data_IF_101267354229
#
_entry.id   IF_101267354229
#
_cell.length_a   1.000
_cell.length_b   1.000
_cell.length_c   1.000
_cell.angle_alpha   90.00
_cell.angle_beta   90.00
_cell.angle_gamma   90.00
#
_symmetry.space_group_name_H-M   'P 1'
#
loop_
_entity.id
_entity.type
_entity.pdbx_description
1 polymer ?
#
# COMPACT_ATOMS: atom_id res chain seq x y z
N UNK A 1 -5.99 -10.44 -7.77
CA UNK A 1 -6.10 -10.82 -6.74
C UNK A 1 -4.94 -11.52 -6.67
N UNK A 2 -5.24 -10.95 -4.73
CA UNK A 2 -3.87 -12.34 -4.15
C UNK A 2 -3.45 -11.32 -2.87
N UNK A 3 -4.15 -10.48 -2.57
CA UNK A 3 -3.67 -9.32 -1.60
C UNK A 3 -4.72 -10.08 -0.03
N UNK A 4 -5.95 -10.39 -0.33
CA UNK A 4 -6.44 -10.86 0.37
C UNK A 4 -5.81 -12.34 1.07
N UNK A 5 -5.48 -13.47 0.41
CA UNK A 5 -5.21 -14.42 0.41
C UNK A 5 -3.52 -14.07 1.12
N UNK A 6 -2.78 -13.05 0.56
CA UNK A 6 -1.34 -12.87 1.33
C UNK A 6 -1.33 -12.49 2.56
N UNK A 7 -2.56 -11.14 3.02
CA UNK A 7 -2.33 -10.99 4.40
C UNK A 7 -3.31 -12.25 4.98
N UNK A 8 -4.21 -12.63 4.73
CA UNK A 8 -5.22 -13.61 5.47
C UNK A 8 -4.11 -15.03 6.20
N UNK A 9 -2.95 -15.27 5.33
CA UNK A 9 -2.05 -15.96 5.64
C UNK A 9 -0.78 -15.72 6.53
N UNK A 10 -0.52 -14.43 6.87
CA UNK A 10 0.89 -13.68 7.21
C UNK A 10 -0.30 -13.13 8.72
N UNK A 11 -1.67 -12.86 8.64
CA UNK A 11 -1.95 -12.68 10.42
C UNK A 11 -2.23 -13.70 10.44
N UNK A 12 -3.28 -14.48 10.04
CA UNK A 12 -3.24 -15.95 10.84
C UNK A 12 -1.82 -16.74 11.88
N UNK A 13 -0.82 -16.68 10.80
CA UNK A 13 0.46 -16.84 11.55
C UNK A 13 0.90 -16.22 12.95
N UNK A 14 0.81 -14.89 12.66
CA UNK A 14 0.63 -13.79 14.09
C UNK A 14 0.10 -14.38 14.72
N UNK A 15 -1.43 -14.08 14.69
CA UNK A 15 -2.43 -14.50 15.76
C UNK A 15 -2.20 -15.92 16.71
N UNK A 16 -1.82 -17.04 15.30
CA UNK A 16 -1.84 -18.43 16.47
C UNK A 16 -0.27 -18.04 17.44
N UNK A 17 0.64 -17.18 17.02
CA UNK A 17 2.29 -17.51 17.14
C UNK A 17 1.55 -16.66 18.98
N UNK A 18 1.10 -14.93 18.77
CA UNK A 18 0.54 -14.41 20.14
C UNK A 18 -0.07 -15.29 21.34
N UNK A 19 -0.69 -16.04 20.52
CA UNK A 19 -2.15 -16.68 21.57
C UNK A 19 -1.71 -17.89 22.36
N UNK A 20 -0.84 -18.53 20.94
CA UNK A 20 -0.25 -19.78 21.62
C UNK A 20 1.05 -19.30 22.62
N UNK A 21 1.73 -18.14 22.51
CA UNK A 21 2.72 -17.31 23.68
C UNK A 21 2.21 -17.39 25.00
N UNK A 22 0.72 -16.26 24.27
CA UNK A 22 -0.13 -15.55 25.61
C UNK A 22 -0.23 -17.29 26.63
N UNK A 23 -0.95 -18.16 25.83
CA UNK A 23 -1.57 -19.54 26.39
C UNK A 23 -0.33 -19.95 27.59
N UNK A 24 0.68 -20.68 26.60
CA UNK A 24 1.83 -20.98 27.45
C UNK A 24 2.46 -20.25 29.04
N UNK A 25 2.42 -19.03 28.56
CA UNK A 25 2.71 -18.06 29.86
C UNK A 25 1.88 -18.07 30.89
N UNK A 26 0.56 -18.07 30.49
CA UNK A 26 -0.51 -18.31 31.56
C UNK A 26 -0.31 -19.48 32.38
N UNK A 27 -0.35 -20.64 31.37
CA UNK A 27 -0.15 -22.09 32.16
C UNK A 27 0.71 -22.20 32.51
N UNK A 28 2.04 -22.17 32.27
CA UNK A 28 2.88 -21.83 33.60
C UNK A 28 3.06 -21.22 34.41
N UNK A 29 2.35 -19.53 34.70
CA UNK A 29 2.29 -18.80 35.67
C UNK A 29 1.08 -19.74 36.65
N UNK A 30 0.19 -20.19 36.17
CA UNK A 30 -0.69 -21.01 36.85
C UNK A 30 -0.37 -22.44 37.79
N UNK A 31 0.56 -23.06 37.26
CA UNK A 31 1.33 -24.03 37.03
C UNK A 31 2.02 -23.33 38.60
N UNK A 32 2.70 -22.45 38.25
CA UNK A 32 3.97 -22.29 39.23
C UNK A 32 3.10 -22.10 40.48
N UNK A 33 1.98 -20.97 40.17
CA UNK A 33 0.46 -20.63 41.54
C UNK A 33 0.27 -21.50 42.21
N UNK A 34 -0.57 -22.86 41.68
CA UNK A 34 -0.81 -24.16 41.77
C UNK A 34 -0.15 -25.11 42.67
N UNK A 35 1.51 -24.89 42.33
CA UNK A 35 2.32 -25.76 43.05
C UNK A 35 2.69 -25.14 44.39
N UNK A 36 3.04 -23.74 44.47
CA UNK A 36 3.67 -22.87 45.61
C UNK A 36 2.33 -22.87 46.41
N UNK A 37 1.57 -23.08 46.21
CA UNK A 37 0.00 -22.54 47.02
C UNK A 37 -0.55 -24.49 47.50
N UNK A 38 0.27 -25.38 46.72
CA UNK A 38 -0.52 -26.77 47.51
C UNK A 38 0.76 -26.82 48.23
N UNK A 39 1.64 -26.38 48.38
CA UNK A 39 2.78 -27.10 49.19
C UNK A 39 3.19 -26.21 50.32
N UNK A 40 2.55 -24.99 50.28
CA UNK A 40 2.62 -23.53 51.18
C UNK A 40 1.50 -24.61 52.25
N UNK A 41 0.06 -25.01 51.51
CA UNK A 41 -0.98 -25.16 52.22
C UNK A 41 -0.33 -26.47 52.85
N UNK A 42 -0.07 -27.21 52.04
CA UNK A 42 0.43 -28.74 52.69
C UNK A 42 1.42 -28.69 54.26
N UNK A 43 2.34 -27.78 53.70
CA UNK A 43 3.12 -27.76 55.29
C UNK A 43 2.77 -26.73 56.32
N UNK A 44 1.68 -25.90 56.38
CA UNK A 44 0.45 -25.56 57.03
C UNK A 44 -0.64 -26.60 57.63
N UNK A 45 -0.93 -27.21 57.00
CA UNK A 45 -2.28 -28.46 56.88
C UNK A 45 -0.94 -29.32 57.63
N UNK A 46 0.05 -29.64 57.40
CA UNK A 46 0.79 -30.97 58.32
C UNK A 46 1.23 -30.59 59.38
N UNK A 47 1.58 -29.18 59.74
CA UNK A 47 2.46 -28.74 61.17
C UNK A 47 0.97 -28.89 62.02
N UNK A 48 -0.07 -28.42 61.68
CA UNK A 48 -1.63 -28.16 62.69
C UNK A 48 -2.08 -29.85 62.64
N UNK A 49 -2.39 -30.42 61.83
CA UNK A 49 -2.81 -31.84 61.67
C UNK A 49 -2.28 -33.14 62.63
N UNK A 50 -0.95 -32.76 61.79
CA UNK A 50 -0.43 -34.19 62.35
C UNK A 50 -0.25 -33.76 64.49
N UNK A 51 -0.56 -32.52 64.86
CA UNK A 51 -0.76 -32.43 66.33
C UNK A 51 -2.03 -32.98 66.53
N UNK A 52 -2.81 -33.34 65.75
CA UNK A 52 -4.18 -33.60 66.31
C UNK A 52 -4.94 -34.38 66.27
N UNK A 53 -4.47 -35.17 64.98
CA UNK A 53 -5.72 -36.59 65.12
C UNK A 53 -4.22 -37.71 64.04
N UNK A 54 -4.86 -39.09 64.49
CA UNK A 54 -3.42 -39.77 63.46
C UNK A 54 -4.22 -40.36 62.49
N UNK A 55 -6.14 -39.65 62.21
CA UNK A 55 -6.63 -40.45 60.90
C UNK A 55 -6.28 -39.48 60.13
N UNK A 56 -6.22 -38.58 60.15
CA UNK A 56 -5.90 -37.03 59.17
C UNK A 56 -4.67 -37.65 57.88
N UNK A 57 -3.83 -38.91 58.19
CA UNK A 57 -2.97 -39.29 57.21
C UNK A 57 -3.48 -39.86 55.86
N UNK A 58 -4.68 -40.60 56.38
CA UNK A 58 -5.30 -41.03 55.27
C UNK A 58 -5.89 -40.07 54.43
N UNK A 59 -6.95 -38.97 54.85
CA UNK A 59 -7.58 -38.21 54.22
C UNK A 59 -6.56 -37.29 53.55
N UNK A 60 -5.18 -36.90 54.07
CA UNK A 60 -4.48 -36.07 53.17
C UNK A 60 -4.10 -36.63 52.39
N UNK A 61 -3.32 -37.91 52.28
CA UNK A 61 -2.89 -38.90 50.91
C UNK A 61 -3.89 -39.17 49.86
N UNK A 62 -5.39 -38.87 50.47
CA UNK A 62 -7.01 -39.07 49.30
C UNK A 62 -7.09 -37.30 48.51
N UNK A 63 -6.32 -36.55 49.61
CA UNK A 63 -6.55 -35.38 49.10
C UNK A 63 -5.18 -34.98 48.06
N UNK A 64 -4.32 -35.31 48.21
CA UNK A 64 -2.80 -35.10 47.58
C UNK A 64 -2.77 -36.04 46.30
N UNK A 65 -3.83 -36.58 46.57
CA UNK A 65 -3.92 -37.28 44.99
C UNK A 65 -5.13 -37.04 43.99
N UNK A 66 -5.97 -36.37 44.78
CA UNK A 66 -6.87 -35.56 43.72
C UNK A 66 -6.37 -34.28 43.33
N UNK A 67 -5.54 -33.75 44.18
CA UNK A 67 -5.02 -32.28 43.70
C UNK A 67 -4.14 -32.59 42.52
N UNK A 68 -3.19 -33.78 42.55
CA UNK A 68 -2.81 -34.26 41.74
C UNK A 68 -2.57 -34.50 40.32
N UNK A 69 -4.27 -34.88 40.30
CA UNK A 69 -5.24 -35.49 39.15
C UNK A 69 -5.83 -34.23 38.72
N UNK A 70 -6.44 -33.05 39.47
CA UNK A 70 -6.38 -31.82 39.13
C UNK A 70 -5.61 -31.19 38.39
N UNK A 71 -4.46 -31.03 38.71
CA UNK A 71 -3.39 -30.71 38.07
C UNK A 71 -2.97 -30.97 36.52
N UNK A 72 -2.81 -32.18 36.53
CA UNK A 72 -2.69 -32.80 35.43
C UNK A 72 -3.94 -32.93 34.17
N UNK A 73 -5.26 -33.01 34.77
CA UNK A 73 -6.22 -32.86 33.92
C UNK A 73 -6.43 -31.19 33.57
N UNK A 74 -6.28 -30.32 34.35
CA UNK A 74 -6.55 -28.48 33.97
C UNK A 74 -5.44 -27.98 33.09
N UNK A 75 -3.88 -28.62 33.07
CA UNK A 75 -3.03 -28.13 31.71
C UNK A 75 -3.55 -28.72 30.44
N UNK A 76 -4.36 -29.79 30.17
CA UNK A 76 -4.74 -30.07 28.67
C UNK A 76 -5.91 -29.28 28.23
N UNK A 77 -7.15 -28.42 29.26
CA UNK A 77 -8.09 -28.51 28.99
C UNK A 77 -8.26 -26.77 28.73
N UNK A 78 -7.16 -26.09 29.73
CA UNK A 78 -6.73 -24.70 29.48
C UNK A 78 -6.26 -24.78 27.95
N UNK A 79 -5.41 -25.25 27.55
CA UNK A 79 -4.54 -25.17 26.41
C UNK A 79 -5.84 -25.28 25.27
N UNK A 80 -5.97 -26.28 25.08
CA UNK A 80 -7.67 -26.76 24.49
C UNK A 80 -8.26 -24.88 24.17
N UNK A 81 -8.59 -24.78 25.23
CA UNK A 81 -9.32 -23.20 25.40
C UNK A 81 -8.91 -22.24 24.92
N UNK A 82 -7.28 -22.09 25.14
CA UNK A 82 -7.02 -21.29 24.40
C UNK A 82 -6.35 -21.43 22.87
N UNK A 83 -6.68 -22.67 22.34
CA UNK A 83 -6.76 -22.66 21.19
C UNK A 83 -7.86 -22.63 20.03
N UNK A 84 -9.57 -22.66 20.98
CA UNK A 84 -10.57 -22.20 20.39
C UNK A 84 -10.42 -20.71 20.46
N UNK A 85 -10.56 -20.09 21.52
CA UNK A 85 -10.12 -18.60 21.72
C UNK A 85 -9.66 -17.90 20.37
N UNK A 86 -8.69 -18.38 20.32
CA UNK A 86 -7.55 -17.67 19.32
C UNK A 86 -8.03 -18.47 17.81
N UNK A 87 -8.57 -19.36 17.59
CA UNK A 87 -9.92 -19.33 15.78
C UNK A 87 -10.91 -18.58 15.91
N UNK A 88 -11.33 -18.63 17.12
CA UNK A 88 -13.03 -17.80 16.93
C UNK A 88 -11.96 -16.00 16.68
N UNK A 89 -11.22 -15.70 17.46
CA UNK A 89 -10.53 -14.76 16.68
C UNK A 89 -10.49 -14.02 15.76
N UNK A 90 -9.50 -15.44 15.00
CA UNK A 90 -9.31 -15.05 13.70
C UNK A 90 -9.79 -15.24 12.47
N UNK A 91 -11.33 -16.23 13.12
CA UNK A 91 -12.67 -15.97 12.30
C UNK A 91 -13.52 -14.84 12.45
N UNK A 92 -13.23 -13.62 13.87
CA UNK A 92 -14.08 -12.65 13.79
C UNK A 92 -13.01 -11.51 13.19
N UNK A 93 -11.74 -11.45 13.42
CA UNK A 93 -11.24 -10.62 12.31
C UNK A 93 -11.25 -10.69 10.55
N UNK A 94 -10.96 -12.14 10.41
CA UNK A 94 -11.76 -12.25 9.19
C UNK A 94 -12.91 -11.67 8.50
N UNK A 95 -14.15 -12.08 9.21
CA UNK A 95 -15.11 -11.46 8.63
C UNK A 95 -15.27 -9.60 8.95
N UNK A 96 -14.53 -8.90 9.96
CA UNK A 96 -14.66 -7.78 10.16
C UNK A 96 -13.79 -7.01 8.77
N UNK A 97 -12.40 -8.01 8.70
CA UNK A 97 -11.87 -7.06 7.66
C UNK A 97 -12.62 -7.74 6.05
N UNK A 98 -13.36 -9.11 6.29
CA UNK A 98 -13.84 -9.26 4.85
C UNK A 98 -14.76 -8.18 4.71
N UNK A 99 -15.41 -7.69 5.54
CA UNK A 99 -16.49 -6.41 5.53
C UNK A 99 -16.00 -4.94 5.63
N UNK A 100 -15.05 -4.81 6.13
CA UNK A 100 -13.94 -3.46 5.67
C UNK A 100 -13.75 -3.30 4.73
N UNK A 101 -12.72 -4.18 3.89
CA UNK A 101 -12.65 -4.46 2.64
C UNK A 101 -13.56 -4.78 1.71
N UNK A 102 -14.62 -5.45 1.88
CA UNK A 102 -15.26 -5.84 0.90
C UNK A 102 -17.09 -4.53 0.93
N UNK A 103 -17.01 -3.50 1.95
CA UNK A 103 -17.73 -2.29 1.23
C UNK A 103 -17.07 -1.20 0.25
N UNK A 104 -16.09 -1.58 -0.99
CA UNK A 104 -17.07 -0.33 -1.47
C UNK A 104 -18.63 -0.70 -2.03
N UNK A 105 -19.24 1.09 -1.89
CA UNK A 105 -20.52 0.70 -2.36
C UNK A 105 -20.65 0.57 -3.97
N UNK A 106 -22.04 0.32 -4.39
CA UNK A 106 -21.73 -0.81 -5.55
C UNK A 106 -21.69 0.18 -6.65
N UNK A 107 -20.47 -0.12 -7.38
CA UNK A 107 -19.91 -0.09 -8.74
C UNK A 107 -18.89 -1.33 -9.07
N UNK A 108 -19.12 -2.18 -9.90
CA UNK A 108 -18.58 -3.19 -9.85
C UNK A 108 -17.33 -2.54 -10.52
N UNK A 109 -15.61 -2.86 -10.47
CA UNK A 109 -14.67 -2.22 -11.33
C UNK A 109 -14.05 -3.26 -12.19
N UNK A 110 -15.42 -3.29 -12.83
CA UNK A 110 -15.19 -4.50 -14.19
C UNK A 110 -15.92 -3.95 -15.34
N UNK A 111 -14.88 -2.77 -16.07
CA UNK A 111 -14.66 -2.59 -17.66
C UNK A 111 -13.09 -2.06 -18.30
N UNK A 112 -12.50 -1.32 -17.13
CA UNK A 112 -11.16 -0.32 -17.69
C UNK A 112 -10.13 -0.74 -17.33
N UNK A 113 -9.89 -1.87 -16.66
CA UNK A 113 -8.44 -2.41 -16.23
C UNK A 113 -8.00 -3.19 -16.48
N UNK A 114 -9.22 -4.10 -17.21
CA UNK A 114 -9.25 -5.72 -17.71
C UNK A 114 -8.79 -5.61 -19.57
N UNK A 115 -8.65 -4.41 -20.12
CA UNK A 115 -8.18 -3.99 -21.20
C UNK A 115 -6.74 -4.05 -21.29
N UNK A 116 -6.10 -3.60 -20.36
CA UNK A 116 -4.36 -3.64 -20.53
C UNK A 116 -3.90 -4.52 -19.65
N UNK A 117 -4.38 -5.58 -18.56
CA UNK A 117 -3.77 -6.74 -18.07
C UNK A 117 -4.27 -7.82 -18.95
N UNK A 118 -5.11 -7.70 -20.22
CA UNK A 118 -5.18 -9.12 -21.12
C UNK A 118 -3.83 -9.15 -22.03
N UNK A 119 -2.96 -8.04 -22.46
CA UNK A 119 -2.24 -7.78 -23.51
C UNK A 119 -0.72 -8.30 -22.96
N UNK A 120 -0.64 -8.16 -21.08
CA UNK A 120 0.61 -8.22 -20.87
C UNK A 120 1.19 -9.80 -20.09
N UNK A 121 0.14 -10.62 -19.99
CA UNK A 121 0.31 -12.01 -20.01
C UNK A 121 0.50 -13.11 -20.46
N UNK A 122 1.40 -12.43 -21.62
CA UNK A 122 2.03 -13.18 -22.90
C UNK A 122 3.40 -12.87 -23.45
N UNK A 123 3.46 -11.44 -22.53
CA UNK A 123 5.03 -11.29 -23.81
C UNK A 123 6.00 -11.94 -22.48
N UNK A 124 7.31 -12.65 -23.52
CA UNK A 124 8.26 -13.28 -22.43
C UNK A 124 9.31 -12.02 -21.83
N UNK A 125 10.53 -12.64 -20.87
CA UNK A 125 10.64 -11.84 -20.09
C UNK A 125 11.80 -11.05 -21.45
N UNK A 126 12.16 -11.55 -22.06
CA UNK A 126 12.72 -10.30 -23.32
C UNK A 126 12.39 -10.18 -23.96
N UNK A 127 10.90 -9.51 -24.30
CA UNK A 127 10.04 -8.76 -25.22
C UNK A 127 9.81 -7.96 -24.44
N UNK A 128 9.41 -7.94 -22.54
CA UNK A 128 9.12 -7.14 -22.01
C UNK A 128 10.70 -6.25 -21.45
N UNK A 129 11.50 -6.58 -21.73
CA UNK A 129 12.95 -5.95 -21.88
C UNK A 129 13.29 -4.82 -22.56
N UNK A 130 12.88 -5.62 -24.16
CA UNK A 130 12.91 -4.64 -25.09
C UNK A 130 11.83 -3.65 -25.35
N UNK A 131 10.76 -4.12 -24.95
CA UNK A 131 9.39 -3.20 -24.62
C UNK A 131 10.10 -1.23 -23.84
N UNK A 132 10.98 -2.07 -22.91
CA UNK A 132 10.99 -1.19 -21.35
C UNK A 132 12.13 -0.40 -22.66
N UNK A 133 12.91 -1.37 -22.81
CA UNK A 133 14.61 -0.04 -23.99
C UNK A 133 13.48 0.74 -24.66
N UNK A 134 12.83 0.19 -25.66
CA UNK A 134 11.83 1.16 -26.65
C UNK A 134 11.37 2.37 -25.89
N UNK A 135 10.72 2.18 -25.12
CA UNK A 135 9.98 3.43 -24.51
C UNK A 135 10.93 4.38 -23.81
N UNK A 136 12.32 3.78 -23.15
CA UNK A 136 13.24 4.80 -22.67
C UNK A 136 13.85 5.53 -23.36
N UNK A 137 13.91 4.59 -24.76
CA UNK A 137 14.77 5.43 -25.82
C UNK A 137 13.54 6.66 -26.51
N UNK A 138 12.13 6.47 -26.97
CA UNK A 138 11.45 7.53 -27.23
C UNK A 138 11.16 8.16 -25.98
N UNK A 139 11.48 8.26 -25.25
CA UNK A 139 11.45 8.96 -23.89
C UNK A 139 12.42 9.95 -24.05
N UNK A 140 13.52 9.69 -24.05
CA UNK A 140 14.70 10.26 -23.66
C UNK A 140 15.20 11.05 -25.44
N UNK A 141 14.64 10.38 -26.32
CA UNK A 141 14.68 11.18 -27.73
C UNK A 141 13.56 12.05 -27.46
N UNK A 142 12.32 12.47 -27.36
CA UNK A 142 11.45 13.12 -26.98
C UNK A 142 12.17 14.54 -26.38
N UNK A 143 12.94 13.99 -25.35
CA UNK A 143 13.58 15.54 -24.51
C UNK A 143 14.63 16.28 -25.32
N UNK A 144 15.38 15.37 -26.08
CA UNK A 144 16.18 15.44 -27.17
C UNK A 144 16.17 16.37 -28.04
N UNK A 145 14.76 16.25 -28.47
CA UNK A 145 13.83 17.37 -29.59
C UNK A 145 13.97 18.60 -28.82
N UNK A 146 13.20 18.52 -27.45
CA UNK A 146 12.84 19.41 -26.62
C UNK A 146 13.90 20.43 -26.23
N UNK A 147 15.22 19.71 -25.84
CA UNK A 147 16.50 20.36 -25.90
C UNK A 147 17.38 20.99 -27.39
N UNK A 148 16.98 20.18 -28.20
CA UNK A 148 17.72 20.44 -29.58
C UNK A 148 16.99 22.01 -29.79
N UNK A 149 15.59 22.12 -30.34
CA UNK A 149 15.08 23.15 -30.55
C UNK A 149 14.64 24.24 -29.87
N UNK A 150 14.63 24.11 -28.33
CA UNK A 150 13.84 24.61 -27.14
C UNK A 150 15.16 25.25 -26.35
N UNK A 151 15.82 24.92 -25.89
CA UNK A 151 16.88 24.75 -24.62
C UNK A 151 16.84 24.12 -23.45
N UNK A 152 15.40 23.52 -23.74
CA UNK A 152 14.78 23.44 -21.99
C UNK A 152 15.41 22.63 -20.83
N UNK A 153 16.47 21.99 -21.16
CA UNK A 153 17.87 21.43 -20.26
C UNK A 153 18.48 22.47 -19.34
N UNK A 154 19.30 23.20 -20.32
CA UNK A 154 19.55 24.39 -20.29
C UNK A 154 19.00 25.02 -19.43
N UNK A 155 17.72 25.54 -19.95
CA UNK A 155 17.10 26.45 -18.92
C UNK A 155 16.73 26.02 -17.67
N UNK A 156 16.38 24.71 -16.91
CA UNK A 156 16.51 24.43 -15.94
C UNK A 156 17.37 23.97 -15.62
N UNK A 157 18.66 24.24 -16.11
CA UNK A 157 20.11 24.05 -15.34
C UNK A 157 20.68 25.61 -14.89
N UNK A 158 20.13 26.40 -15.15
CA UNK A 158 20.22 27.69 -15.21
C UNK A 158 20.13 28.72 -14.17
N UNK A 159 20.53 29.28 -13.16
CA UNK A 159 19.92 29.64 -11.49
C UNK A 159 19.85 31.15 -12.39
N UNK A 160 18.42 31.34 -12.10
CA UNK A 160 17.41 32.73 -12.58
C UNK A 160 17.32 33.58 -11.36
N UNK A 161 18.19 33.25 -10.05
CA UNK A 161 18.47 34.48 -9.00
C UNK A 161 19.34 35.67 -9.22
N UNK A 162 20.18 35.75 -10.05
CA UNK A 162 21.29 36.48 -10.34
C UNK A 162 20.27 37.37 -11.53
N UNK A 163 19.36 37.19 -12.27
CA UNK A 163 18.62 38.03 -12.89
C UNK A 163 17.64 39.08 -13.11
N UNK A 164 17.07 39.95 -13.07
CA UNK A 164 16.08 41.01 -13.19
C UNK A 164 14.82 40.34 -14.49
N UNK A 165 13.82 40.58 -13.92
CA UNK A 165 12.61 39.82 -14.61
C UNK A 165 12.55 40.41 -16.49
N UNK A 166 12.77 41.23 -16.48
CA UNK A 166 13.19 42.15 -17.98
C UNK A 166 14.17 41.12 -18.78
N UNK A 167 15.01 40.77 -17.83
CA UNK A 167 16.11 40.38 -18.75
C UNK A 167 15.53 38.48 -18.95
N UNK A 168 15.20 37.99 -17.56
CA UNK A 168 14.44 36.65 -17.91
C UNK A 168 13.51 36.97 -18.71
N UNK A 169 12.44 37.73 -18.99
CA UNK A 169 11.12 37.84 -19.41
C UNK A 169 12.15 37.76 -21.27
N UNK A 170 13.16 38.56 -21.81
CA UNK A 170 13.52 38.38 -22.51
C UNK A 170 13.76 37.15 -23.08
N UNK A 171 15.10 36.83 -22.69
CA UNK A 171 15.35 35.42 -22.79
C UNK A 171 14.09 34.08 -23.26
N UNK A 172 13.97 34.09 -22.21
CA UNK A 172 12.49 33.00 -21.94
C UNK A 172 11.90 32.81 -22.38
N UNK A 173 10.85 33.90 -23.24
CA UNK A 173 10.06 34.10 -24.37
C UNK A 173 10.72 32.86 -25.72
N UNK A 174 11.52 33.09 -26.08
CA UNK A 174 11.94 32.52 -27.29
C UNK A 174 12.22 31.02 -26.58
N UNK A 175 12.47 30.75 -25.62
CA UNK A 175 12.74 29.03 -24.73
C UNK A 175 11.45 28.42 -25.25
N UNK A 176 10.17 29.34 -24.63
CA UNK A 176 9.01 29.03 -24.56
C UNK A 176 8.15 28.37 -25.63
N UNK A 177 8.40 29.58 -26.82
CA UNK A 177 7.83 29.70 -28.04
C UNK A 177 8.43 28.34 -28.78
N UNK A 178 10.00 28.10 -28.44
CA UNK A 178 10.20 27.13 -29.37
C UNK A 178 9.44 25.61 -28.93
N UNK A 179 9.34 25.40 -27.52
CA UNK A 179 8.95 24.28 -26.87
C UNK A 179 7.43 24.50 -26.92
N UNK A 180 6.91 25.31 -27.45
CA UNK A 180 5.24 25.35 -27.60
C UNK A 180 5.32 24.52 -28.95
N UNK A 181 6.39 25.25 -29.67
CA UNK A 181 6.26 24.33 -31.15
C UNK A 181 6.63 22.95 -31.40
N UNK A 182 7.68 22.51 -30.79
CA UNK A 182 7.79 21.31 -30.42
C UNK A 182 6.61 20.67 -29.82
N UNK A 183 6.21 20.81 -28.72
CA UNK A 183 4.68 20.11 -28.55
C UNK A 183 3.42 19.95 -29.22
N UNK A 184 3.61 20.95 -29.87
CA UNK A 184 2.25 21.65 -30.71
C UNK A 184 2.34 20.48 -31.88
N UNK A 185 3.67 20.37 -32.39
CA UNK A 185 4.22 19.67 -33.38
C UNK A 185 3.48 17.82 -33.33
N UNK A 186 3.99 17.58 -32.02
CA UNK A 186 4.25 16.15 -31.99
C UNK A 186 3.14 15.67 -30.59
N UNK A 187 2.03 17.13 -30.37
CA UNK A 187 1.08 16.16 -29.02
C UNK A 187 0.02 17.75 -29.25
N UNK A 188 -1.30 17.21 -29.97
CA UNK A 188 -2.52 17.79 -29.99
C UNK A 188 -2.86 18.16 -28.41
N UNK A 189 -2.92 18.75 -27.64
CA UNK A 189 -3.54 19.11 -26.45
C UNK A 189 -5.42 19.50 -26.34
N UNK A 190 -6.10 18.49 -25.82
CA UNK A 190 -7.19 19.14 -24.82
C UNK A 190 -7.55 19.50 -23.78
N UNK A 191 -8.72 19.84 -23.32
CA UNK A 191 -9.25 19.99 -21.73
C UNK A 191 -9.51 18.57 -21.30
N UNK A 192 -9.92 18.15 -20.19
CA UNK A 192 -10.42 16.78 -19.48
C UNK A 192 -11.90 17.32 -18.93
N UNK A 193 -11.80 18.61 -19.06
CA UNK A 193 -13.40 19.54 -18.77
C UNK A 193 -13.52 20.53 -19.85
N UNK A 194 -14.38 19.72 -20.27
CA UNK A 194 -15.50 20.86 -21.31
C UNK A 194 -15.89 22.57 -20.47
N UNK A 195 -16.36 22.78 -19.38
CA UNK A 195 -16.07 23.79 -18.28
C UNK A 195 -14.95 25.08 -18.65
N UNK A 196 -15.14 26.16 -18.28
CA UNK A 196 -14.27 27.41 -17.76
C UNK A 196 -13.39 26.76 -16.82
N UNK A 197 -12.25 27.96 -16.27
CA UNK A 197 -12.26 27.54 -14.84
C UNK A 197 -13.18 28.82 -14.36
N UNK A 198 -13.35 28.65 -12.85
CA UNK A 198 -14.53 28.94 -11.85
C UNK A 198 -15.96 29.18 -12.29
N UNK A 199 -15.82 27.86 -13.43
CA UNK A 199 -17.62 27.45 -13.78
C UNK A 199 -17.68 25.87 -12.46
N UNK A 200 -19.21 26.48 -11.92
CA UNK A 200 -19.79 25.63 -11.04
C UNK A 200 -20.24 24.66 -11.88
N UNK A 201 -19.76 23.38 -11.60
CA UNK A 201 -19.94 22.13 -12.28
C UNK A 201 -20.70 20.89 -11.06
N UNK A 202 -21.54 20.38 -11.70
CA UNK A 202 -22.05 18.75 -11.06
C UNK A 202 -21.61 17.63 -12.04
N UNK A 203 -20.50 16.71 -10.56
CA UNK A 203 -19.78 15.51 -10.92
C UNK A 203 -20.58 14.60 -10.52
N UNK A 204 -21.09 14.18 -12.19
CA UNK A 204 -22.15 12.63 -11.69
C UNK A 204 -21.37 11.54 -10.62
N UNK A 205 -22.24 10.50 -10.67
CA UNK A 205 -21.59 9.06 -9.97
C UNK A 205 -20.38 8.40 -10.48
N UNK A 206 -20.48 8.59 -11.58
CA UNK A 206 -19.94 7.53 -12.74
C UNK A 206 -18.77 8.35 -13.24
N UNK A 207 -18.40 9.65 -12.97
CA UNK A 207 -17.23 10.02 -13.09
C UNK A 207 -15.53 9.66 -13.00
N UNK A 208 -14.47 9.90 -13.81
CA UNK A 208 -13.66 8.83 -13.56
C UNK A 208 -12.32 9.50 -12.81
N UNK A 209 -12.14 8.32 -11.88
CA UNK A 209 -11.22 9.16 -10.41
C UNK A 209 -9.90 9.53 -11.41
N UNK A 210 -9.59 9.05 -12.49
CA UNK A 210 -8.08 9.20 -13.21
C UNK A 210 -7.98 10.54 -14.20
N UNK A 211 -9.39 11.18 -14.18
CA UNK A 211 -9.85 12.40 -14.86
C UNK A 211 -9.57 13.01 -13.99
N UNK A 212 -10.60 13.51 -13.10
CA UNK A 212 -10.68 14.28 -12.16
C UNK A 212 -10.78 14.13 -10.78
N UNK A 213 -9.89 15.15 -10.19
CA UNK A 213 -9.34 15.02 -8.51
C UNK A 213 -10.63 15.87 -8.04
N UNK A 214 -11.44 15.15 -6.90
CA UNK A 214 -11.90 16.14 -6.43
C UNK A 214 -11.10 17.19 -5.11
N UNK A 215 -10.90 18.24 -4.68
CA UNK A 215 -10.41 18.64 -3.38
C UNK A 215 -11.35 19.89 -2.73
N UNK A 216 -11.30 19.65 -1.48
CA UNK A 216 -11.70 20.32 -0.45
C UNK A 216 -12.58 19.48 0.29
N UNK A 217 -13.67 19.44 0.94
CA UNK A 217 -14.06 19.08 1.50
C UNK A 217 -15.83 17.98 0.72
N UNK A 218 -14.51 16.76 0.35
CA UNK A 218 -15.00 15.72 0.05
C UNK A 218 -15.66 14.69 0.93
N UNK A 219 -17.30 14.51 1.22
CA UNK A 219 -17.69 13.94 2.17
C UNK A 219 -18.64 13.43 1.72
N UNK A 220 -19.37 12.41 1.68
CA UNK A 220 -20.49 11.80 1.00
C UNK A 220 -20.51 10.98 -0.58
N UNK A 221 -21.70 10.45 -0.70
CA UNK A 221 -21.66 9.92 -2.18
C UNK A 221 -21.86 10.75 -2.83
N UNK A 222 -21.43 11.03 -4.41
CA UNK A 222 -21.91 11.43 -5.46
C UNK A 222 -23.59 11.71 -5.67
N UNK A 223 -24.17 12.78 -6.43
CA UNK A 223 -23.41 13.78 -7.24
C UNK A 223 -22.58 15.01 -6.91
N UNK A 224 -21.39 15.76 -6.28
CA UNK A 224 -20.40 16.44 -5.94
C UNK A 224 -20.68 17.81 -7.04
N UNK A 225 -21.26 19.01 -6.09
CA UNK A 225 -20.99 20.11 -6.72
C UNK A 225 -19.82 21.22 -6.08
N UNK A 226 -19.34 21.26 -7.33
CA UNK A 226 -17.57 21.93 -7.25
C UNK A 226 -17.50 22.91 -7.86
N UNK A 227 -16.54 23.80 -8.37
CA UNK A 227 -15.71 24.79 -8.96
C UNK A 227 -14.39 24.08 -10.04
N UNK A 228 -14.94 24.66 -11.16
CA UNK A 228 -13.62 24.10 -12.24
C UNK A 228 -12.52 24.88 -11.45
N UNK A 229 -11.24 24.28 -10.16
CA UNK A 229 -10.29 25.33 -10.98
C UNK A 229 -8.82 24.97 -11.44
N UNK A 230 -9.22 24.04 -12.47
CA UNK A 230 -8.22 23.29 -13.44
C UNK A 230 -8.76 22.48 -14.41
N UNK A 231 -9.00 22.86 -15.67
CA UNK A 231 -9.36 22.23 -16.61
C UNK A 231 -8.65 20.56 -17.09
N UNK A 232 -7.80 20.85 -16.65
CA UNK A 232 -6.88 19.17 -16.93
C UNK A 232 -6.34 19.37 -18.32
N UNK A 233 -5.66 18.65 -18.69
CA UNK A 233 -5.00 18.37 -20.07
C UNK A 233 -4.99 16.97 -20.78
N UNK A 234 -5.76 16.80 -21.67
CA UNK A 234 -5.92 15.78 -22.39
C UNK A 234 -5.23 16.02 -23.46
N UNK A 235 -4.23 14.48 -23.70
CA UNK A 235 -3.84 14.07 -25.35
C UNK A 235 -4.98 13.95 -25.85
N UNK A 236 -5.03 14.67 -27.35
CA UNK A 236 -5.91 14.27 -28.06
C UNK A 236 -5.45 13.43 -29.46
N UNK A 237 -4.32 13.56 -29.57
CA UNK A 237 -3.72 13.25 -30.90
C UNK A 237 -1.83 13.22 -30.43
N UNK A 238 -1.69 11.85 -30.74
CA UNK A 238 0.34 11.96 -30.04
C UNK A 238 0.54 11.90 -31.34
N UNK A 239 1.69 12.28 -32.43
CA UNK A 239 2.61 12.08 -33.53
C UNK A 239 3.65 11.66 -32.93
N UNK A 240 4.22 10.53 -32.92
CA UNK A 240 5.78 10.45 -32.47
C UNK A 240 6.96 10.57 -33.04
N UNK A 241 7.95 11.19 -32.67
CA UNK A 241 9.33 11.67 -32.94
C UNK A 241 9.68 10.37 -33.86
N UNK A 242 10.22 9.82 -34.95
CA UNK A 242 10.67 8.94 -35.67
C UNK A 242 12.60 9.28 -35.31
N UNK A 243 12.29 7.76 -34.48
CA UNK A 243 13.82 7.25 -33.65
C UNK A 243 14.70 7.06 -35.15
N UNK A 244 15.50 7.97 -35.23
CA UNK A 244 16.60 7.92 -36.42
C UNK A 244 17.87 7.87 -36.06
N UNK A 245 18.87 6.18 -36.40
CA UNK A 245 19.73 6.06 -36.13
C UNK A 245 20.08 5.14 -34.78
N UNK A 246 21.16 5.10 -34.64
CA UNK A 246 22.12 3.56 -34.04
C UNK A 246 22.81 4.66 -32.84
N UNK A 247 22.17 5.59 -32.89
CA UNK A 247 23.05 6.74 -31.78
C UNK A 247 22.72 6.05 -30.53
N UNK A 248 23.39 6.35 -29.23
CA UNK A 248 22.98 5.82 -27.65
C UNK A 248 22.20 7.24 -27.54
N UNK A 249 20.96 6.52 -27.15
CA UNK A 249 19.95 7.24 -26.44
C UNK A 249 20.36 7.83 -25.02
N UNK A 250 20.80 7.91 -24.44
CA UNK A 250 21.74 8.59 -23.11
C UNK A 250 21.78 9.76 -23.19
N UNK A 251 22.61 9.75 -24.53
CA UNK A 251 23.18 11.36 -25.18
C UNK A 251 21.92 12.12 -25.71
N UNK A 252 21.54 13.06 -24.70
CA UNK A 252 20.74 14.09 -24.96
C UNK A 252 20.67 15.08 -26.42
N UNK A 253 21.86 15.85 -25.50
CA UNK A 253 22.52 16.50 -26.52
C UNK A 253 24.39 16.52 -26.72
N UNK A 254 24.77 16.10 -27.66
CA UNK A 254 26.33 15.97 -27.98
C UNK A 254 26.76 17.61 -27.07
N UNK A 255 28.15 16.98 -26.71
CA UNK A 255 29.23 18.21 -26.43
C UNK A 255 30.19 19.07 -27.77
N UNK A 256 29.73 20.01 -28.03
CA UNK A 256 29.83 20.79 -29.10
C UNK A 256 31.80 21.45 -28.24
N UNK A 257 32.80 21.19 -29.06
CA UNK A 257 34.21 21.07 -28.41
C UNK A 257 34.86 22.38 -29.96
N UNK A 258 35.04 23.39 -29.99
CA UNK A 258 36.06 24.14 -30.98
C UNK A 258 36.91 23.90 -31.16
N UNK A 259 37.97 23.45 -32.47
CA UNK A 259 39.09 22.77 -32.30
C UNK A 259 40.90 24.52 -32.64
N UNK A 260 41.12 24.48 -31.82
CA UNK A 260 41.89 25.59 -31.72
C UNK A 260 43.21 25.09 -32.87
#
# INVERSE_FOLDING_TARGET
MDIIRTYSRRSLLRIIFFIGLLGILTDLALYLVLTTASDEVLKLFFSQAQARFPEAKALIERASVEIGFLKSAFLPIFTGCFLVVGLLLYFSLRGTVAKLLGEPGAIPPKSTEKHLDTIDKSLTDKEKKEKLKNDKRMFLHFISVLQREGRLLDFFSEDLDEYEDDQIGAAVRSIHENCKKVMDKYLTSGTVLDGEEDDEITIQPDFDLGAIKLTGNVAGDPPFRGVVRHRGWKAIKLDMPTLSGDRDPSIIAPAEVEIL
#
